data_IF_979276727611
#
_entry.id   IF_979276727611
#
_cell.length_a   1.000
_cell.length_b   1.000
_cell.length_c   1.000
_cell.angle_alpha   90.00
_cell.angle_beta   90.00
_cell.angle_gamma   90.00
#
_symmetry.space_group_name_H-M   'P 1'
#
loop_
_entity.id
_entity.type
_entity.pdbx_description
1 polymer ?
#
# COMPACT_ATOMS: atom_id res chain seq x y z
N UNK A 1 -8.17 8.88 -24.79
CA UNK A 1 -8.38 8.46 -23.43
C UNK A 1 -7.06 8.86 -22.92
N UNK A 2 -5.73 9.64 -22.70
CA UNK A 2 -4.57 9.68 -22.72
C UNK A 2 -3.72 10.75 -21.76
N UNK A 3 -4.45 11.18 -20.95
CA UNK A 3 -3.69 12.60 -19.81
C UNK A 3 -3.64 11.87 -18.73
N UNK A 4 -4.93 11.10 -17.81
CA UNK A 4 -4.85 11.19 -16.53
C UNK A 4 -4.58 10.21 -15.87
N UNK A 5 -3.76 9.23 -16.61
CA UNK A 5 -2.97 8.07 -15.90
C UNK A 5 -2.01 8.71 -15.05
N UNK A 6 -0.89 9.42 -15.53
CA UNK A 6 0.20 9.85 -14.82
C UNK A 6 -0.50 10.42 -13.20
N UNK A 7 -1.75 11.69 -13.64
CA UNK A 7 -1.76 12.16 -12.45
C UNK A 7 -2.43 10.59 -11.35
N UNK A 8 -3.44 10.10 -11.94
CA UNK A 8 -3.70 9.28 -10.91
C UNK A 8 -2.82 7.92 -10.49
N UNK A 9 -2.18 7.57 -10.99
CA UNK A 9 -0.93 7.10 -10.55
C UNK A 9 -0.26 7.64 -9.71
N UNK A 10 0.27 9.08 -9.60
CA UNK A 10 0.89 9.93 -9.17
C UNK A 10 0.15 9.98 -7.86
N UNK A 11 -0.88 10.12 -7.78
CA UNK A 11 -2.15 10.35 -6.41
C UNK A 11 -1.62 9.24 -5.83
N UNK A 12 -1.78 7.83 -6.36
CA UNK A 12 -1.54 7.15 -5.61
C UNK A 12 -0.24 6.50 -4.98
N UNK A 13 0.52 6.69 -5.42
CA UNK A 13 1.62 7.09 -4.99
C UNK A 13 1.94 8.42 -3.73
N UNK A 14 1.28 9.16 -3.76
CA UNK A 14 1.38 10.45 -2.61
C UNK A 14 0.54 10.01 -1.51
N UNK A 15 -0.57 8.95 -2.04
CA UNK A 15 -1.72 8.56 -0.82
C UNK A 15 -0.77 6.82 0.07
N UNK A 16 0.47 6.57 -1.11
CA UNK A 16 0.80 5.26 -0.36
C UNK A 16 1.75 5.44 0.47
N UNK A 17 2.39 6.67 0.05
CA UNK A 17 3.43 7.59 0.60
C UNK A 17 2.91 7.92 2.59
N UNK A 18 2.08 8.62 2.29
CA UNK A 18 1.26 9.12 3.50
C UNK A 18 0.76 7.79 4.51
N UNK A 19 0.33 6.55 3.62
CA UNK A 19 -0.32 5.52 4.69
C UNK A 19 1.13 4.49 5.20
N UNK A 20 2.16 4.75 4.36
CA UNK A 20 3.13 4.18 5.26
C UNK A 20 3.61 5.11 6.32
N UNK A 21 3.45 6.21 6.40
CA UNK A 21 3.76 7.15 7.10
C UNK A 21 2.94 6.91 8.09
N UNK A 22 1.77 6.64 8.02
CA UNK A 22 0.68 6.65 9.37
C UNK A 22 0.53 5.24 9.82
N UNK A 23 1.16 4.01 8.93
CA UNK A 23 1.09 2.69 9.70
C UNK A 23 2.67 2.63 10.47
N UNK A 24 4.07 3.10 9.93
CA UNK A 24 5.01 3.57 10.85
C UNK A 24 4.53 4.20 12.63
N UNK A 25 3.39 5.09 12.70
CA UNK A 25 2.97 5.92 13.73
C UNK A 25 1.98 4.48 14.55
N UNK A 26 1.36 3.17 13.97
CA UNK A 26 0.57 3.08 14.40
C UNK A 26 1.10 1.43 14.79
N UNK A 27 2.17 0.95 13.95
CA UNK A 27 2.94 0.15 14.53
C UNK A 27 3.51 0.39 15.52
N UNK A 28 4.09 1.63 15.80
CA UNK A 28 5.02 2.08 17.46
C UNK A 28 4.13 2.24 18.25
N UNK A 29 2.93 2.60 18.16
CA UNK A 29 1.60 2.62 19.15
C UNK A 29 1.20 0.89 19.44
N UNK A 30 1.17 0.17 18.33
CA UNK A 30 0.59 -1.05 18.98
C UNK A 30 1.57 -1.27 19.32
N UNK A 31 3.12 -1.31 19.38
CA UNK A 31 3.69 -2.14 20.18
C UNK A 31 3.99 -1.41 21.80
N UNK A 32 4.07 -0.06 21.53
CA UNK A 32 4.13 0.72 22.88
C UNK A 32 2.69 0.04 23.88
N UNK A 33 1.87 -0.35 23.53
CA UNK A 33 0.62 -1.11 23.97
C UNK A 33 0.45 -2.50 23.75
N UNK A 34 1.49 -3.28 23.96
CA UNK A 34 1.59 -4.79 23.96
C UNK A 34 0.38 -5.54 23.28
N UNK A 35 0.43 -4.62 22.13
CA UNK A 35 -0.90 -5.13 21.28
C UNK A 35 0.18 -6.39 20.71
N UNK A 36 1.29 -6.06 19.94
CA UNK A 36 2.53 -6.78 18.89
C UNK A 36 3.45 -7.29 19.76
N UNK A 37 4.43 -8.14 19.05
CA UNK A 37 5.44 -8.45 19.98
C UNK A 37 6.68 -7.76 19.06
N UNK A 38 7.58 -7.78 20.27
CA UNK A 38 9.08 -7.49 19.26
C UNK A 38 9.66 -8.21 18.40
N UNK A 39 9.43 -9.09 17.89
CA UNK A 39 9.76 -10.24 17.24
C UNK A 39 8.70 -9.69 15.97
N UNK A 40 7.10 -9.52 16.17
CA UNK A 40 6.59 -9.05 14.37
C UNK A 40 7.06 -7.63 14.71
N UNK A 41 7.10 -6.35 14.97
CA UNK A 41 7.50 -5.11 15.25
C UNK A 41 8.36 -4.99 14.38
N UNK A 42 10.00 -5.70 15.00
CA UNK A 42 10.91 -5.94 14.56
C UNK A 42 11.07 -6.81 12.74
N UNK A 43 10.16 -7.29 12.54
CA UNK A 43 9.90 -7.99 11.28
C UNK A 43 8.83 -7.21 10.37
N UNK A 44 7.87 -6.64 10.80
CA UNK A 44 6.78 -5.20 10.38
C UNK A 44 7.87 -3.84 9.66
N UNK A 45 8.82 -3.75 10.56
CA UNK A 45 9.61 -2.21 10.32
C UNK A 45 10.51 -2.56 9.67
N UNK A 46 10.86 -3.91 9.36
CA UNK A 46 12.38 -4.29 8.77
C UNK A 46 11.69 -4.75 7.40
N UNK A 47 10.21 -5.15 7.23
CA UNK A 47 9.41 -5.11 5.61
C UNK A 47 9.13 -3.69 5.01
N UNK A 48 9.30 -2.81 6.07
CA UNK A 48 9.05 -1.39 5.86
C UNK A 48 9.76 -0.64 5.35
N UNK A 49 11.24 -1.12 5.75
CA UNK A 49 12.45 -0.81 5.34
C UNK A 49 12.97 -0.61 4.32
N UNK A 50 12.52 0.45 3.46
CA UNK A 50 13.29 0.35 1.96
C UNK A 50 11.46 0.71 1.24
N UNK A 51 10.57 0.89 1.51
CA UNK A 51 8.77 0.80 0.55
C UNK A 51 8.81 2.49 0.34
N UNK A 52 9.44 3.09 1.55
CA UNK A 52 9.34 4.71 1.03
C UNK A 52 10.33 5.23 0.07
N UNK A 53 11.66 4.96 -0.09
CA UNK A 53 12.78 5.27 -0.90
C UNK A 53 11.88 4.45 -2.59
N UNK A 54 11.76 3.52 -2.43
CA UNK A 54 11.04 2.57 -3.34
C UNK A 54 10.14 3.57 -3.98
N UNK A 55 9.44 4.01 -3.29
CA UNK A 55 8.11 4.71 -3.55
C UNK A 55 8.51 6.02 -4.27
N UNK A 56 9.93 6.66 -3.51
CA UNK A 56 9.89 8.18 -4.02
C UNK A 56 10.81 7.99 -5.17
N UNK A 57 10.88 6.82 -5.74
CA UNK A 57 12.06 6.39 -6.65
C UNK A 57 10.94 6.59 -8.09
N UNK A 58 10.14 5.05 -7.72
CA UNK A 58 9.12 4.98 -8.28
C UNK A 58 8.09 6.57 -9.15
N UNK A 59 7.98 7.65 -8.13
CA UNK A 59 7.72 8.67 -8.27
C UNK A 59 8.35 9.37 -9.40
N UNK A 60 9.73 9.51 -8.85
CA UNK A 60 10.42 10.38 -9.81
C UNK A 60 10.47 9.68 -11.18
N UNK A 61 10.83 8.63 -11.49
CA UNK A 61 10.82 7.67 -12.70
C UNK A 61 9.76 8.07 -13.25
N UNK A 62 8.19 7.78 -13.03
CA UNK A 62 6.85 7.99 -13.26
C UNK A 62 6.45 9.57 -14.02
N UNK A 63 7.48 10.85 -13.39
CA UNK A 63 7.47 12.00 -13.68
C UNK A 63 8.11 11.97 -14.83
N UNK A 64 9.19 11.10 -15.33
CA UNK A 64 9.67 11.20 -16.59
C UNK A 64 9.73 9.97 -17.79
N UNK A 65 8.79 9.18 -17.78
CA UNK A 65 8.12 8.25 -18.18
C UNK A 65 7.11 9.36 -19.35
N UNK A 66 7.84 9.33 -20.87
CA UNK A 66 7.18 9.86 -22.08
C UNK A 66 6.03 8.83 -22.09
N UNK A 67 6.23 7.77 -22.54
CA UNK A 67 5.32 6.65 -23.23
C UNK A 67 4.61 5.45 -22.25
N UNK A 68 3.55 4.85 -22.18
CA UNK A 68 2.93 3.96 -22.12
C UNK A 68 3.56 2.49 -21.98
N UNK A 69 4.52 2.56 -22.57
CA UNK A 69 5.31 1.24 -22.83
C UNK A 69 6.44 0.69 -21.48
N UNK A 70 7.42 2.40 -21.11
CA UNK A 70 7.62 2.43 -20.18
C UNK A 70 7.60 1.88 -18.63
N UNK A 71 6.32 2.45 -18.51
CA UNK A 71 5.57 2.37 -17.33
C UNK A 71 4.89 0.94 -16.94
N UNK A 72 5.13 -0.08 -17.27
CA UNK A 72 4.50 -1.52 -16.76
C UNK A 72 5.44 -1.76 -15.91
N UNK A 73 7.11 -1.96 -15.89
CA UNK A 73 7.67 -2.40 -14.80
C UNK A 73 7.27 -1.41 -13.37
N UNK A 74 6.96 -0.34 -13.75
CA UNK A 74 6.34 0.56 -11.93
C UNK A 74 5.31 0.44 -11.73
N UNK A 75 4.21 0.14 -12.60
CA UNK A 75 3.04 -0.77 -12.07
C UNK A 75 2.88 -1.75 -11.57
N UNK A 76 3.66 -2.62 -12.00
CA UNK A 76 4.25 -4.03 -11.41
C UNK A 76 5.00 -4.15 -10.02
N UNK A 77 5.56 -3.14 -9.76
CA UNK A 77 6.62 -2.86 -8.66
C UNK A 77 5.27 -1.84 -7.66
N UNK A 78 4.74 -0.65 -7.82
CA UNK A 78 3.46 -0.14 -7.46
C UNK A 78 2.67 -1.57 -6.54
N UNK A 79 2.84 -2.03 -7.59
CA UNK A 79 1.37 -3.60 -6.72
C UNK A 79 1.94 -4.20 -5.99
N UNK A 80 3.04 -4.63 -6.04
CA UNK A 80 3.96 -5.16 -5.08
C UNK A 80 4.19 -4.65 -3.67
N UNK A 81 4.25 -3.42 -3.97
CA UNK A 81 4.12 -2.59 -2.45
C UNK A 81 2.93 -2.62 -1.61
N UNK A 82 1.53 -2.44 -2.73
CA UNK A 82 0.45 -2.12 -2.23
C UNK A 82 -0.36 -3.51 -1.70
N UNK A 83 0.40 -4.66 -2.39
CA UNK A 83 0.40 -5.91 -1.74
C UNK A 83 0.89 -6.33 -0.23
N UNK A 84 2.45 -5.83 0.13
CA UNK A 84 3.33 -5.82 1.08
C UNK A 84 2.59 -5.15 2.04
N UNK A 85 1.58 -3.69 1.79
CA UNK A 85 0.97 -2.77 2.40
C UNK A 85 -0.18 -3.40 2.91
N UNK A 86 -1.12 -4.52 2.52
CA UNK A 86 -2.00 -4.98 2.55
C UNK A 86 -1.48 -5.93 3.83
N UNK A 87 -0.34 -7.10 3.35
CA UNK A 87 -0.02 -8.05 4.09
C UNK A 87 0.06 -7.80 5.78
N UNK A 88 0.74 -6.51 5.68
CA UNK A 88 1.01 -6.24 7.17
C UNK A 88 -0.17 -5.29 8.17
N UNK A 89 -1.25 -4.52 7.00
CA UNK A 89 -2.18 -3.96 7.58
C UNK A 89 -2.97 -5.29 7.98
N UNK A 90 -3.45 -6.14 7.55
CA UNK A 90 -4.25 -7.39 8.05
C UNK A 90 -3.84 -8.04 9.41
N UNK A 91 -2.09 -8.21 9.33
CA UNK A 91 -1.87 -8.80 10.42
C UNK A 91 -2.11 -8.02 11.84
N UNK A 92 -1.78 -6.59 11.47
CA UNK A 92 -1.98 -5.46 12.73
C UNK A 92 -3.47 -5.63 13.08
N UNK A 93 -4.50 -5.75 12.14
CA UNK A 93 -6.00 -5.66 12.41
C UNK A 93 -6.31 -7.08 13.38
N UNK A 94 -5.94 -7.96 13.13
CA UNK A 94 -6.46 -9.72 13.41
C UNK A 94 -5.41 -9.33 14.66
N UNK A 95 -3.96 -8.71 15.15
CA UNK A 95 -3.75 -8.72 16.23
C UNK A 95 -4.13 -8.01 17.12
N UNK A 96 -4.84 -6.47 16.70
CA UNK A 96 -5.41 -5.78 17.25
C UNK A 96 -6.83 -6.06 17.88
N UNK A 97 -7.29 -6.98 17.36
CA UNK A 97 -8.74 -7.49 17.38
C UNK A 97 -8.47 -8.51 18.48
N UNK A 98 -7.53 -9.67 18.38
CA UNK A 98 -7.09 -10.38 19.70
C UNK A 98 -7.20 -9.63 20.91
N UNK A 99 -6.73 -8.64 20.73
CA UNK A 99 -6.58 -7.73 22.35
C UNK A 99 -7.94 -7.29 22.54
N UNK A 100 -8.50 -6.55 21.75
CA UNK A 100 -9.84 -5.89 21.81
C UNK A 100 -10.78 -6.89 22.65
N UNK A 101 -10.82 -8.28 22.85
CA UNK A 101 -11.38 -9.24 23.56
C UNK A 101 -11.09 -9.35 24.97
N UNK A 102 -10.01 -8.67 24.72
CA UNK A 102 -9.97 -8.68 26.62
C UNK A 102 -8.59 -7.90 27.08
N UNK A 103 -9.62 -6.07 26.78
CA UNK A 103 -9.01 -4.84 27.13
C UNK A 103 -8.82 -5.13 28.41
N UNK A 104 -7.11 -4.23 28.88
CA UNK A 104 -6.59 -4.32 30.24
C UNK A 104 -7.45 -2.92 30.83
N UNK A 105 -7.94 -2.04 30.33
CA UNK A 105 -8.62 -0.79 30.26
C UNK A 105 -10.05 -0.76 29.41
N UNK A 106 -10.80 0.47 29.78
CA UNK A 106 -11.80 1.40 29.03
C UNK A 106 -10.78 2.22 27.75
N UNK A 107 -9.77 2.62 28.38
CA UNK A 107 -8.83 3.58 27.60
C UNK A 107 -8.27 2.59 26.64
N UNK A 108 -7.77 1.67 26.29
CA UNK A 108 -7.01 0.40 25.92
C UNK A 108 -7.95 -0.16 24.93
N UNK A 109 -9.21 -0.28 24.97
CA UNK A 109 -10.26 -0.57 24.33
C UNK A 109 -10.62 0.23 23.30
N UNK A 110 -10.85 1.34 23.78
CA UNK A 110 -10.95 2.74 22.77
C UNK A 110 -9.52 2.50 21.52
N UNK A 111 -8.52 2.73 22.22
CA UNK A 111 -7.65 2.75 21.52
C UNK A 111 -7.43 1.65 20.14
N UNK A 112 -7.44 0.50 20.64
CA UNK A 112 -7.89 -0.88 20.04
C UNK A 112 -8.42 -0.62 18.61
N UNK A 113 -10.01 -0.15 19.64
CA UNK A 113 -11.10 0.10 18.29
C UNK A 113 -10.94 1.62 17.07
N UNK A 114 -9.81 2.91 17.81
CA UNK A 114 -9.43 3.54 16.73
C UNK A 114 -8.27 2.98 15.98
N UNK A 115 -7.13 2.11 16.38
CA UNK A 115 -6.19 1.28 15.26
C UNK A 115 -7.00 0.65 14.34
N UNK A 116 -7.89 -0.65 14.89
CA UNK A 116 -8.86 -1.37 13.73
C UNK A 116 -9.58 -0.94 12.98
N UNK A 117 -9.90 0.50 13.59
CA UNK A 117 -10.97 1.59 12.35
C UNK A 117 -10.22 2.18 11.61
N UNK A 118 -8.69 2.37 11.50
CA UNK A 118 -7.59 3.09 11.27
C UNK A 118 -7.34 2.46 9.71
N UNK A 119 -7.03 0.86 10.35
CA UNK A 119 -5.92 -0.16 9.52
C UNK A 119 -7.17 -0.45 8.33
N UNK A 120 -8.64 -0.33 8.75
CA UNK A 120 -9.45 -0.94 7.77
C UNK A 120 -9.55 0.38 6.72
N UNK A 121 -9.82 1.26 6.87
CA UNK A 121 -9.65 2.14 6.10
C UNK A 121 -8.52 1.92 5.25
N UNK A 122 -7.50 1.61 5.61
CA UNK A 122 -6.20 1.62 4.93
C UNK A 122 -6.12 0.55 4.01
N UNK A 123 -7.19 -0.84 4.25
CA UNK A 123 -7.48 -1.71 3.44
C UNK A 123 -7.97 -1.35 2.56
N UNK A 124 -9.37 -0.87 2.73
CA UNK A 124 -10.40 -0.49 1.77
C UNK A 124 -9.76 0.41 0.30
N UNK A 125 -8.65 1.39 1.13
CA UNK A 125 -8.05 2.10 0.18
C UNK A 125 -7.01 1.59 -1.15
N UNK A 126 -6.34 1.25 -0.09
CA UNK A 126 -5.29 -0.45 -0.71
C UNK A 126 -6.34 -1.32 -2.08
N UNK A 127 -6.94 -1.50 -1.30
CA UNK A 127 -8.16 -2.56 -2.58
C UNK A 127 -8.17 -1.78 -3.54
N UNK A 128 -9.14 -0.08 -3.49
CA UNK A 128 -9.09 0.75 -4.82
C UNK A 128 -8.54 1.17 -5.59
N UNK A 129 -6.98 1.13 -4.92
CA UNK A 129 -5.44 1.23 -5.41
C UNK A 129 -5.52 0.72 -6.66
N UNK A 130 -4.83 -1.00 -5.45
CA UNK A 130 -4.53 -2.24 -6.65
C UNK A 130 -6.03 -2.42 -7.74
N UNK A 131 -6.81 -1.89 -7.56
CA UNK A 131 -8.06 -2.42 -8.53
C UNK A 131 -7.25 -1.27 -10.00
N UNK A 132 -7.49 0.25 -9.46
CA UNK A 132 -6.70 0.51 -10.75
C UNK A 132 -5.49 0.60 -11.20
N UNK A 133 -4.51 0.09 -10.34
CA UNK A 133 -3.08 -0.22 -11.31
C UNK A 133 -3.61 -1.49 -12.17
N UNK A 134 -4.07 -2.43 -11.58
CA UNK A 134 -4.47 -3.57 -12.41
C UNK A 134 -4.97 -3.20 -13.65
N UNK A 135 -5.97 -2.61 -13.62
CA UNK A 135 -6.77 -1.83 -14.66
C UNK A 135 -5.92 -0.88 -16.19
N UNK A 136 -4.31 -0.47 -15.15
CA UNK A 136 -3.75 0.35 -16.27
C UNK A 136 -3.39 -0.95 -16.68
N UNK A 137 -2.69 -1.97 -15.80
CA UNK A 137 -1.21 -3.02 -16.63
C UNK A 137 -2.34 -3.54 -17.40
N UNK A 138 -3.76 -4.30 -17.52
CA UNK A 138 -4.30 -4.82 -18.32
C UNK A 138 -4.63 -4.08 -19.82
N UNK A 139 -4.54 -2.71 -19.39
CA UNK A 139 -4.99 -2.10 -21.05
C UNK A 139 -3.71 -1.61 -21.90
N UNK A 140 -2.49 -1.49 -20.73
CA UNK A 140 -1.19 -1.61 -21.64
C UNK A 140 -1.16 -2.84 -22.26
N UNK A 141 -1.06 -4.10 -21.83
CA UNK A 141 -1.22 -5.29 -22.38
C UNK A 141 -1.67 -5.54 -23.55
N UNK A 142 -3.42 -5.31 -23.46
CA UNK A 142 -4.03 -5.63 -24.43
C UNK A 142 -3.76 -4.73 -25.74
N UNK A 143 -3.31 -3.41 -25.31
CA UNK A 143 -2.61 -2.48 -26.46
C UNK A 143 -1.38 -2.87 -27.34
N UNK A 144 -0.42 -3.58 -26.70
CA UNK A 144 0.49 -4.56 -26.95
C UNK A 144 0.57 -5.35 -28.05
N UNK A 145 -0.97 -6.10 -27.72
CA UNK A 145 -1.48 -7.61 -28.18
C UNK A 145 -1.79 -6.67 -29.68
N UNK A 146 -2.76 -5.72 -29.84
CA UNK A 146 -3.20 -5.26 -30.77
C UNK A 146 -2.36 -4.65 -31.59
N UNK A 147 -1.44 -4.04 -31.15
CA UNK A 147 -0.20 -3.68 -32.15
C UNK A 147 0.60 -4.49 -32.94
N UNK A 148 0.60 -5.64 -32.06
CA UNK A 148 1.62 -6.83 -32.67
C UNK A 148 1.13 -7.48 -33.73
N UNK A 149 -0.87 -7.65 -33.63
CA UNK A 149 -1.47 -8.06 -34.36
C UNK A 149 -1.29 -7.41 -36.01
N UNK A 150 -1.13 -6.00 -35.81
CA UNK A 150 -1.47 -5.42 -36.71
C UNK A 150 -0.23 -5.03 -37.34
N UNK A 151 0.90 -5.30 -37.27
CA UNK A 151 2.32 -5.18 -37.73
C UNK A 151 2.75 -6.90 -38.20
N UNK A 152 2.00 -8.49 -37.54
CA UNK A 152 2.32 -9.21 -38.51
C UNK A 152 1.75 -9.56 -39.67
#
# INVERSE_FOLDING_TARGET
MDRNWKNEVGQVLENTLIYVDQDQRLIQLLYESDVISQKEFDQITGSMEGIRPSLQTMSKRIEKIQSRNGLLPDLYQLMNVLLECKDYEERLVEGAESKIQFPQSTFHKRLLEYCICQLDLQLLNNAVFRKMIYTYIFRIIEYQKVVQKYKS
#
